data_IF_066324582629
#
_entry.id   IF_066324582629
#
_cell.length_a   1.000
_cell.length_b   1.000
_cell.length_c   1.000
_cell.angle_alpha   90.00
_cell.angle_beta   90.00
_cell.angle_gamma   90.00
#
_symmetry.space_group_name_H-M   'P 1'
#
loop_
_entity.id
_entity.type
_entity.pdbx_description
1 polymer ?
#
# COMPACT_ATOMS: atom_id res chain seq x y z
N UNK A 1 -49.92 -13.95 51.67
CA UNK A 1 -48.37 -14.41 51.47
C UNK A 1 -48.36 -15.02 50.05
N UNK A 2 -47.68 -14.78 49.36
CA UNK A 2 -47.41 -15.17 48.11
C UNK A 2 -48.67 -14.57 46.65
N UNK A 3 -48.40 -13.14 46.41
CA UNK A 3 -48.93 -12.72 44.93
C UNK A 3 -47.53 -11.67 44.70
N UNK A 4 -46.20 -12.60 44.86
CA UNK A 4 -44.63 -11.44 44.58
C UNK A 4 -44.73 -11.32 42.49
N UNK A 5 -45.45 -10.66 42.20
CA UNK A 5 -44.56 -9.65 41.02
C UNK A 5 -43.75 -10.75 39.78
N UNK A 6 -44.68 -11.51 38.87
CA UNK A 6 -44.82 -12.51 38.23
C UNK A 6 -44.27 -11.45 36.70
N UNK A 7 -44.65 -9.76 36.55
CA UNK A 7 -44.93 -9.61 35.51
C UNK A 7 -44.12 -8.35 35.49
N UNK A 8 -43.02 -8.42 35.40
CA UNK A 8 -41.97 -6.97 35.03
C UNK A 8 -40.69 -7.49 34.28
N UNK A 9 -40.30 -8.63 33.80
CA UNK A 9 -39.08 -9.04 33.00
C UNK A 9 -39.30 -8.71 31.61
N UNK A 10 -39.72 -7.28 31.12
CA UNK A 10 -39.65 -6.60 29.67
C UNK A 10 -38.40 -5.82 29.77
N UNK A 11 -37.30 -6.65 29.21
CA UNK A 11 -36.45 -6.37 29.06
C UNK A 11 -36.62 -5.89 27.64
N UNK A 12 -36.39 -4.81 27.45
CA UNK A 12 -36.45 -3.77 26.38
C UNK A 12 -35.27 -3.61 25.73
N UNK A 13 -35.11 -4.68 24.51
CA UNK A 13 -33.63 -4.72 23.64
C UNK A 13 -33.68 -3.27 22.97
N UNK A 14 -32.44 -2.48 23.37
CA UNK A 14 -32.42 -1.20 22.68
C UNK A 14 -31.23 -2.05 21.90
N UNK A 15 -32.56 -1.74 20.59
CA UNK A 15 -32.28 -1.65 19.36
C UNK A 15 -31.03 -0.36 19.09
N UNK A 16 -29.76 -0.72 19.28
CA UNK A 16 -28.63 0.58 18.79
C UNK A 16 -28.33 0.18 17.44
N UNK A 17 -30.03 1.03 16.90
CA UNK A 17 -29.71 1.41 15.54
C UNK A 17 -28.78 2.54 15.24
N UNK A 18 -27.33 1.51 14.03
CA UNK A 18 -26.25 2.95 13.70
C UNK A 18 -26.72 3.53 13.01
N UNK A 19 -27.32 5.19 13.76
CA UNK A 19 -27.38 6.05 12.91
C UNK A 19 -26.80 6.42 11.54
N UNK A 20 -26.99 5.81 10.44
CA UNK A 20 -25.75 6.03 8.96
C UNK A 20 -26.41 7.81 8.93
N UNK A 21 -24.70 7.89 9.36
CA UNK A 21 -24.57 10.15 9.52
C UNK A 21 -24.84 9.92 7.78
N UNK A 22 -25.65 10.97 7.38
CA UNK A 22 -25.97 11.58 5.68
C UNK A 22 -24.67 11.96 5.34
N UNK A 23 -24.42 11.49 4.08
CA UNK A 23 -23.33 11.97 3.34
C UNK A 23 -23.24 13.56 3.17
N UNK A 24 -22.25 14.27 3.92
CA UNK A 24 -22.49 16.20 3.91
C UNK A 24 -21.51 16.17 2.43
N UNK A 25 -21.82 17.39 1.44
CA UNK A 25 -21.48 17.83 0.13
C UNK A 25 -19.81 18.07 0.92
N UNK A 26 -19.87 18.57 1.85
CA UNK A 26 -17.97 18.68 2.14
C UNK A 26 -17.34 17.27 2.00
N UNK A 27 -17.77 16.30 2.67
CA UNK A 27 -16.87 14.85 2.62
C UNK A 27 -17.12 14.10 0.90
N UNK A 28 -17.58 14.78 0.53
CA UNK A 28 -17.55 14.44 -1.00
C UNK A 28 -16.80 14.69 -1.79
N UNK A 29 -16.44 16.06 -1.85
CA UNK A 29 -15.64 17.07 -1.68
C UNK A 29 -13.97 16.71 -1.61
N UNK A 30 -13.55 16.21 -0.62
CA UNK A 30 -12.92 15.52 0.04
C UNK A 30 -12.66 14.31 -0.27
N UNK A 31 -13.34 13.84 -0.30
CA UNK A 31 -12.60 12.34 -0.81
C UNK A 31 -12.64 12.25 -2.31
N UNK A 32 -12.79 13.19 -3.27
CA UNK A 32 -12.49 13.18 -4.76
C UNK A 32 -11.54 13.85 -4.70
N UNK A 33 -10.98 14.86 -3.83
CA UNK A 33 -9.79 15.49 -3.82
C UNK A 33 -8.53 14.57 -3.54
N UNK A 34 -9.11 14.20 -2.25
CA UNK A 34 -8.22 12.47 -1.75
C UNK A 34 -7.72 11.80 -2.72
N UNK A 35 -8.83 11.16 -3.95
CA UNK A 35 -9.08 10.21 -4.63
C UNK A 35 -8.25 10.39 -5.64
N UNK A 36 -8.00 11.98 -6.26
CA UNK A 36 -7.02 12.20 -7.26
C UNK A 36 -5.65 12.40 -6.96
N UNK A 37 -5.17 13.11 -5.58
CA UNK A 37 -4.60 13.22 -4.92
C UNK A 37 -3.15 11.68 -5.03
N UNK A 38 -4.29 10.86 -4.58
CA UNK A 38 -3.57 9.20 -4.51
C UNK A 38 -3.14 9.06 -5.90
N UNK A 39 -4.34 9.33 -6.70
CA UNK A 39 -4.30 8.69 -8.21
C UNK A 39 -2.61 9.51 -8.99
N UNK A 40 -2.37 10.60 -8.71
CA UNK A 40 -1.47 11.24 -9.15
C UNK A 40 0.10 10.87 -8.49
N UNK A 41 0.02 9.66 -7.06
CA UNK A 41 1.24 9.64 -6.41
C UNK A 41 1.70 8.14 -7.08
N UNK A 42 -0.36 7.89 -7.08
CA UNK A 42 0.04 6.10 -7.66
C UNK A 42 0.70 5.68 -8.87
N UNK A 43 0.42 7.09 -10.12
CA UNK A 43 0.73 7.03 -11.45
C UNK A 43 1.92 6.67 -11.34
N UNK A 44 2.86 7.72 -11.14
CA UNK A 44 4.32 6.91 -11.80
C UNK A 44 4.95 5.96 -10.89
N UNK A 45 4.42 5.54 -9.50
CA UNK A 45 4.34 3.78 -9.38
C UNK A 45 3.65 3.14 -10.02
N UNK A 46 2.91 3.22 -10.82
CA UNK A 46 2.63 2.03 -11.54
C UNK A 46 3.39 1.70 -12.71
N UNK A 47 3.56 3.08 -13.40
CA UNK A 47 5.08 2.85 -14.51
C UNK A 47 6.10 2.68 -13.74
N UNK A 48 6.48 3.00 -12.96
CA UNK A 48 8.00 1.97 -12.36
C UNK A 48 7.64 0.58 -12.63
N UNK A 49 6.44 -0.03 -11.38
CA UNK A 49 6.65 -1.27 -11.59
C UNK A 49 6.20 -2.09 -12.70
N UNK A 50 5.36 -1.29 -13.99
CA UNK A 50 5.31 -1.73 -15.53
C UNK A 50 6.32 -1.85 -16.27
N UNK A 51 7.65 -0.72 -15.81
CA UNK A 51 8.66 -0.82 -16.42
C UNK A 51 9.80 -2.04 -15.84
N UNK A 52 9.68 -2.13 -14.86
CA UNK A 52 10.46 -3.30 -14.10
C UNK A 52 10.58 -4.93 -14.95
N UNK A 53 8.79 -4.73 -15.29
CA UNK A 53 8.89 -6.06 -16.06
C UNK A 53 8.97 -5.90 -17.45
N UNK A 54 9.10 -5.28 -18.19
CA UNK A 54 9.52 -5.33 -19.71
C UNK A 54 10.61 -5.41 -20.11
N UNK A 55 10.78 -6.64 -20.83
CA UNK A 55 12.24 -6.59 -21.47
C UNK A 55 12.95 -5.20 -21.86
N UNK A 56 13.95 -5.38 -21.10
CA UNK A 56 15.58 -4.16 -21.49
C UNK A 56 15.59 -3.53 -22.52
N UNK A 57 15.21 -4.76 -23.88
CA UNK A 57 15.41 -3.98 -25.03
C UNK A 57 13.62 -3.35 -25.39
N UNK A 58 12.51 -3.60 -24.90
CA UNK A 58 11.51 -2.22 -24.80
C UNK A 58 11.55 -1.70 -23.83
N UNK A 59 12.63 -1.50 -22.90
CA UNK A 59 12.54 -0.16 -21.26
C UNK A 59 13.04 1.01 -22.27
N UNK A 60 13.86 1.08 -23.47
CA UNK A 60 14.20 1.95 -24.33
C UNK A 60 14.04 2.64 -26.00
N UNK A 61 12.81 1.85 -26.00
CA UNK A 61 11.76 1.62 -26.92
C UNK A 61 11.17 3.33 -26.99
N UNK A 62 10.79 4.25 -28.15
CA UNK A 62 9.78 5.22 -28.24
C UNK A 62 8.81 4.82 -29.04
N UNK A 63 7.73 4.94 -28.60
CA UNK A 63 6.97 5.39 -27.83
C UNK A 63 6.89 3.94 -26.45
N UNK A 64 7.53 4.94 -25.01
CA UNK A 64 7.13 3.87 -24.03
C UNK A 64 5.89 3.44 -24.12
N UNK A 65 6.09 2.52 -24.18
CA UNK A 65 4.86 1.78 -23.84
C UNK A 65 4.21 1.84 -22.30
N UNK A 66 2.57 1.95 -21.48
CA UNK A 66 2.11 2.04 -20.45
C UNK A 66 2.04 0.33 -19.84
N UNK A 67 1.99 -0.30 -20.83
CA UNK A 67 1.84 -2.08 -20.22
C UNK A 67 2.61 -2.85 -20.89
N UNK A 68 3.76 -3.67 -20.22
CA UNK A 68 4.46 -4.81 -20.55
C UNK A 68 4.14 -5.65 -21.64
N UNK A 69 4.55 -5.55 -23.30
CA UNK A 69 4.39 -6.35 -24.14
C UNK A 69 4.18 -7.80 -23.70
N UNK A 70 5.05 -8.35 -22.75
CA UNK A 70 6.01 -9.36 -22.49
C UNK A 70 6.15 -9.18 -20.67
N UNK A 71 5.78 -10.11 -19.71
CA UNK A 71 6.40 -10.27 -18.74
C UNK A 71 8.24 -10.74 -18.99
N UNK A 72 8.72 -10.13 -18.72
CA UNK A 72 10.08 -10.41 -18.31
C UNK A 72 10.71 -10.12 -16.76
N UNK A 73 10.67 -11.63 -16.10
CA UNK A 73 11.13 -11.60 -14.75
C UNK A 73 13.32 -12.00 -14.67
N UNK A 74 13.92 -11.73 -16.07
CA UNK A 74 14.96 -11.57 -16.20
C UNK A 74 15.97 -10.53 -15.51
N UNK A 75 15.04 -9.53 -15.75
CA UNK A 75 15.33 -8.12 -14.78
C UNK A 75 15.60 -8.61 -13.18
N UNK A 76 14.57 -9.61 -12.85
CA UNK A 76 14.64 -10.02 -11.26
C UNK A 76 16.26 -10.71 -10.78
N UNK A 77 16.49 -11.32 -11.95
CA UNK A 77 17.58 -12.47 -11.91
C UNK A 77 19.11 -11.93 -12.15
N UNK A 78 19.23 -11.12 -13.39
CA UNK A 78 20.09 -10.79 -14.10
C UNK A 78 20.88 -10.03 -12.92
N UNK A 79 20.71 -9.41 -11.84
CA UNK A 79 21.57 -8.89 -11.37
C UNK A 79 22.43 -9.51 -10.43
N UNK A 80 22.07 -10.83 -9.97
CA UNK A 80 22.56 -11.77 -9.27
C UNK A 80 23.11 -12.86 -10.02
N UNK A 81 23.17 -12.97 -11.30
CA UNK A 81 24.10 -13.29 -12.60
C UNK A 81 25.08 -12.84 -12.95
N UNK A 82 25.11 -11.35 -12.57
CA UNK A 82 26.19 -10.90 -12.90
C UNK A 82 27.11 -10.73 -12.28
N UNK A 83 28.29 -10.14 -13.63
CA UNK A 83 30.00 -9.99 -12.92
C UNK A 83 29.85 -8.95 -11.74
N UNK A 84 28.71 -8.34 -11.22
CA UNK A 84 28.75 -7.54 -10.30
C UNK A 84 28.63 -7.91 -8.76
N UNK A 85 29.23 -7.83 -7.53
CA UNK A 85 28.80 -8.65 -6.70
C UNK A 85 27.70 -7.61 -5.87
N UNK A 86 26.24 -7.85 -6.26
CA UNK A 86 25.15 -6.97 -6.08
C UNK A 86 24.37 -7.99 -4.85
N UNK A 87 24.58 -8.76 -4.22
CA UNK A 87 24.97 -9.23 -2.59
C UNK A 87 25.54 -8.82 -1.65
N UNK A 88 26.61 -8.20 -1.89
CA UNK A 88 27.68 -7.54 -0.89
C UNK A 88 27.28 -5.95 -0.85
N UNK A 89 26.81 -5.79 -2.25
CA UNK A 89 26.41 -4.15 -2.30
C UNK A 89 25.29 -3.91 -1.47
N UNK A 90 24.31 -4.77 -1.64
CA UNK A 90 23.04 -4.96 -0.50
C UNK A 90 23.44 -5.75 0.77
N UNK A 91 23.74 -6.34 1.54
CA UNK A 91 24.80 -6.19 2.62
C UNK A 91 25.46 -5.30 3.29
N UNK A 92 26.35 -4.78 2.29
CA UNK A 92 27.00 -3.29 2.89
C UNK A 92 26.29 -2.36 3.43
N UNK A 93 24.81 -2.03 1.82
CA UNK A 93 24.16 -1.07 2.47
C UNK A 93 23.43 -0.73 4.04
N UNK A 94 22.87 -2.40 4.09
CA UNK A 94 22.56 -2.82 5.00
C UNK A 94 22.62 -2.60 6.35
N UNK A 95 24.22 -2.95 6.29
CA UNK A 95 25.13 -3.25 7.71
C UNK A 95 25.60 -1.54 8.31
N UNK A 96 25.08 -0.88 7.14
CA UNK A 96 25.71 0.76 7.66
C UNK A 96 24.44 1.13 7.99
N UNK A 97 23.32 1.19 7.16
CA UNK A 97 22.24 1.31 7.80
C UNK A 97 21.88 1.12 8.84
N UNK A 98 21.63 -0.11 9.07
CA UNK A 98 21.48 -0.68 10.75
C UNK A 98 22.74 -0.37 12.09
N UNK A 99 23.52 -0.28 11.45
CA UNK A 99 24.66 1.23 12.41
C UNK A 99 24.24 2.11 12.70
N UNK A 100 24.00 3.08 11.01
CA UNK A 100 23.46 4.13 11.99
C UNK A 100 21.98 4.61 12.92
N UNK A 101 20.98 3.05 12.52
CA UNK A 101 19.96 3.46 13.47
C UNK A 101 20.36 3.08 14.85
N UNK A 102 21.17 2.25 14.99
CA UNK A 102 21.11 2.03 16.63
C UNK A 102 22.47 3.08 17.31
N UNK A 103 23.43 3.68 16.16
CA UNK A 103 23.77 5.01 16.91
C UNK A 103 22.80 5.94 16.98
N UNK A 104 21.89 6.15 16.22
CA UNK A 104 20.84 7.37 16.74
C UNK A 104 19.71 6.88 17.78
N UNK A 105 19.75 5.52 18.19
CA UNK A 105 19.05 5.47 19.07
C UNK A 105 19.91 5.63 20.24
N UNK A 106 20.96 4.96 20.54
CA UNK A 106 21.80 4.99 21.57
C UNK A 106 21.99 6.79 21.91
N UNK A 107 22.14 8.01 21.17
CA UNK A 107 22.18 9.33 21.03
C UNK A 107 21.10 10.15 20.99
#
# INVERSE_FOLDING_TARGET
>A
MAQTQAAAFGGSKKSTGKVRKPINFGDIISYTLLTIAAILVLMPLAWMFSTSLRPTHESFQLPPAWLPTKFSWENYVAPFESSVPFVDLFINSMRITVAVTLGQLVT
#
